data_IF_470793542193
#
_entry.id   IF_470793542193
#
_cell.length_a   1.000
_cell.length_b   1.000
_cell.length_c   1.000
_cell.angle_alpha   90.00
_cell.angle_beta   90.00
_cell.angle_gamma   90.00
#
_symmetry.space_group_name_H-M   'P 1'
#
loop_
_entity.id
_entity.type
_entity.pdbx_description
1 polymer ?
#
# COMPACT_ATOMS: atom_id res chain seq x y z
N UNK A 1 -8.79 1.15 -8.51
CA UNK A 1 -9.53 1.32 -7.29
C UNK A 1 -9.56 2.52 -5.98
N UNK A 2 -7.97 2.62 -5.93
CA UNK A 2 -7.98 4.51 -5.21
C UNK A 2 -8.74 5.22 -5.95
N UNK A 3 -8.53 5.83 -7.38
CA UNK A 3 -9.16 6.43 -8.07
C UNK A 3 -10.64 6.50 -8.22
N UNK A 4 -11.63 5.25 -7.87
CA UNK A 4 -12.65 5.20 -7.80
C UNK A 4 -13.39 5.88 -6.65
N UNK A 5 -12.19 5.56 -5.43
CA UNK A 5 -12.42 6.63 -4.39
C UNK A 5 -12.39 7.85 -4.09
N UNK A 6 -11.28 8.52 -4.77
CA UNK A 6 -10.91 9.71 -4.26
C UNK A 6 -11.39 10.84 -5.39
N UNK A 7 -11.48 9.91 -6.78
CA UNK A 7 -11.86 10.98 -7.99
C UNK A 7 -13.26 10.73 -8.45
N UNK A 8 -13.68 9.21 -8.42
CA UNK A 8 -14.89 9.34 -9.62
C UNK A 8 -16.07 9.25 -9.00
N UNK A 9 -15.97 8.44 -7.85
CA UNK A 9 -17.41 7.46 -7.06
C UNK A 9 -18.21 8.82 -6.40
N UNK A 10 -18.92 8.06 -6.32
CA UNK A 10 -19.88 9.44 -4.88
C UNK A 10 -19.83 8.71 -3.67
N UNK A 11 -20.06 9.30 -3.12
CA UNK A 11 -19.82 8.93 -1.32
C UNK A 11 -21.11 7.31 -0.88
N UNK A 12 -21.98 7.54 -2.22
CA UNK A 12 -23.06 6.15 -1.74
C UNK A 12 -22.77 5.22 -2.86
N UNK A 13 -22.44 5.71 -3.84
CA UNK A 13 -21.25 4.36 -4.61
C UNK A 13 -20.40 3.95 -3.91
N UNK A 14 -19.73 4.35 -2.89
CA UNK A 14 -18.56 3.89 -2.48
C UNK A 14 -18.66 2.69 -1.16
N UNK A 15 -19.89 3.40 -0.45
CA UNK A 15 -20.67 2.86 0.64
C UNK A 15 -20.98 1.51 -0.10
N UNK A 16 -21.81 0.96 -1.39
CA UNK A 16 -22.32 0.03 -1.81
C UNK A 16 -21.25 -0.89 -2.46
N UNK A 17 -19.54 -0.48 -3.11
CA UNK A 17 -18.63 -0.92 -3.57
C UNK A 17 -17.94 -1.28 -2.43
N UNK A 18 -17.77 -0.92 -1.45
CA UNK A 18 -17.32 -1.02 0.06
C UNK A 18 -17.92 -2.42 0.62
N UNK A 19 -19.49 -2.41 0.84
CA UNK A 19 -20.36 -2.87 0.78
C UNK A 19 -19.86 -4.85 0.14
N UNK A 20 -19.91 -4.54 -1.02
CA UNK A 20 -20.07 -5.76 -2.36
C UNK A 20 -18.63 -6.50 -2.05
N UNK A 21 -17.34 -5.91 -1.46
CA UNK A 21 -15.67 -6.01 -1.21
C UNK A 21 -15.84 -6.86 -0.26
N UNK A 22 -16.59 -6.56 0.69
CA UNK A 22 -16.39 -7.18 2.33
C UNK A 22 -17.32 -8.64 2.29
N UNK A 23 -18.62 -8.21 1.77
CA UNK A 23 -19.08 -9.38 1.17
C UNK A 23 -18.88 -10.47 0.80
N UNK A 24 -17.90 -10.06 -0.62
CA UNK A 24 -17.23 -10.62 -1.21
C UNK A 24 -18.13 -11.81 -1.72
N UNK A 25 -19.69 -11.45 -2.45
CA UNK A 25 -20.68 -12.33 -2.70
C UNK A 25 -20.86 -11.54 -4.50
N UNK A 26 -20.58 -12.20 -5.50
CA UNK A 26 -20.85 -11.78 -7.29
C UNK A 26 -22.44 -11.06 -7.35
N UNK A 27 -22.89 -11.50 -6.16
CA UNK A 27 -24.37 -11.28 -6.65
C UNK A 27 -24.72 -9.51 -6.10
N UNK A 28 -23.97 -9.17 -5.32
CA UNK A 28 -24.13 -7.78 -4.96
C UNK A 28 -23.82 -6.81 -6.09
N UNK A 29 -23.19 -7.41 -7.16
CA UNK A 29 -22.46 -6.37 -8.37
C UNK A 29 -24.27 -5.70 -8.71
N UNK A 30 -25.46 -6.39 -8.97
CA UNK A 30 -25.86 -6.07 -9.58
C UNK A 30 -26.64 -4.59 -8.82
N UNK A 31 -26.18 -4.17 -7.65
CA UNK A 31 -26.99 -2.97 -6.75
C UNK A 31 -25.12 -1.77 -7.48
N UNK A 32 -24.37 -2.05 -7.97
CA UNK A 32 -23.27 -1.39 -8.35
C UNK A 32 -23.33 -0.72 -9.69
N UNK A 33 -23.04 0.27 -9.79
CA UNK A 33 -22.67 1.06 -11.10
C UNK A 33 -21.81 0.16 -12.13
N UNK A 34 -22.39 0.48 -13.74
CA UNK A 34 -21.65 -0.24 -14.71
C UNK A 34 -20.03 -0.74 -14.23
N UNK A 35 -19.54 0.85 -14.04
CA UNK A 35 -18.15 1.27 -14.00
C UNK A 35 -17.56 0.52 -13.18
N UNK A 36 -18.12 0.39 -11.55
CA UNK A 36 -17.73 0.05 -10.52
C UNK A 36 -18.25 -1.84 -10.96
N UNK A 37 -19.00 -2.34 -11.28
CA UNK A 37 -18.99 -4.06 -11.48
C UNK A 37 -17.91 -4.33 -12.32
N UNK A 38 -16.75 -4.03 -13.29
CA UNK A 38 -16.38 -4.06 -13.74
C UNK A 38 -14.87 -4.61 -13.23
N UNK A 39 -14.86 -3.27 -12.43
CA UNK A 39 -13.41 -3.47 -11.50
C UNK A 39 -13.85 -4.46 -10.11
N UNK A 40 -15.02 -4.58 -9.42
CA UNK A 40 -15.22 -5.65 -8.65
C UNK A 40 -15.26 -7.14 -9.06
N UNK A 41 -15.51 -7.29 -10.00
CA UNK A 41 -15.42 -8.42 -10.97
C UNK A 41 -14.31 -8.81 -11.19
N UNK A 42 -13.10 -8.05 -11.76
CA UNK A 42 -11.55 -8.47 -12.08
C UNK A 42 -10.82 -8.33 -10.80
N UNK A 43 -11.58 -8.09 -9.39
CA UNK A 43 -10.74 -8.23 -8.34
C UNK A 43 -10.85 -9.69 -7.80
N UNK A 44 -12.46 -9.85 -7.89
CA UNK A 44 -13.45 -11.00 -7.49
C UNK A 44 -12.62 -12.69 -8.10
N UNK A 45 -12.67 -12.44 -9.52
CA UNK A 45 -12.00 -13.21 -9.93
C UNK A 45 -10.01 -13.57 -10.18
N UNK A 46 -9.73 -12.47 -9.87
CA UNK A 46 -8.20 -12.07 -9.64
C UNK A 46 -7.85 -12.82 -8.37
N UNK A 47 -8.37 -12.51 -7.28
CA UNK A 47 -8.33 -13.03 -6.01
C UNK A 47 -8.62 -14.43 -5.77
N UNK A 48 -9.76 -14.91 -6.13
CA UNK A 48 -10.18 -16.31 -6.79
C UNK A 48 -8.94 -17.21 -7.17
N UNK A 49 -8.58 -16.25 -8.47
CA UNK A 49 -7.50 -17.72 -9.33
C UNK A 49 -6.03 -17.62 -8.70
N UNK A 50 -5.94 -16.46 -7.41
CA UNK A 50 -4.60 -16.58 -6.81
C UNK A 50 -4.66 -17.90 -5.84
N UNK A 51 -6.01 -17.71 -4.87
CA UNK A 51 -6.68 -18.28 -4.04
C UNK A 51 -6.50 -20.01 -4.40
N UNK A 52 -6.87 -20.17 -5.64
CA UNK A 52 -7.30 -21.51 -6.36
C UNK A 52 -5.43 -21.86 -6.89
N UNK A 53 -4.70 -20.99 -7.09
CA UNK A 53 -3.50 -21.51 -7.39
C UNK A 53 -2.60 -21.85 -6.03
N UNK A 54 -2.61 -21.04 -5.27
CA UNK A 54 -1.89 -21.31 -4.12
C UNK A 54 -2.73 -22.56 -3.56
N UNK A 55 -4.12 -23.01 -3.48
CA UNK A 55 -4.21 -24.26 -2.68
C UNK A 55 -3.71 -25.05 -3.41
N UNK A 56 -3.78 -25.00 -5.03
CA UNK A 56 -2.90 -26.09 -5.64
C UNK A 56 -1.99 -26.59 -5.14
N UNK A 57 -0.89 -25.37 -5.17
CA UNK A 57 0.51 -25.44 -5.52
C UNK A 57 1.18 -25.82 -3.64
N UNK A 58 0.23 -25.38 -2.34
CA UNK A 58 0.64 -25.12 -1.55
C UNK A 58 -0.07 -25.94 -0.25
N UNK A 59 -1.36 -26.51 -0.93
CA UNK A 59 -2.67 -26.94 -0.04
C UNK A 59 -2.93 -26.28 0.69
N UNK A 60 -2.86 -24.65 0.78
CA UNK A 60 -3.04 -23.70 1.84
C UNK A 60 -4.42 -23.10 0.79
N UNK A 61 -5.44 -22.82 1.91
CA UNK A 61 -6.78 -22.17 1.75
C UNK A 61 -6.57 -20.49 2.46
N UNK A 62 -5.96 -19.44 1.18
CA UNK A 62 -5.75 -18.26 1.60
C UNK A 62 -6.70 -17.01 1.34
N UNK A 63 -8.24 -17.77 0.54
CA UNK A 63 -8.91 -16.59 -0.27
C UNK A 63 -9.49 -15.66 1.08
N UNK A 64 -9.45 -16.08 2.52
CA UNK A 64 -9.92 -15.51 3.43
C UNK A 64 -8.91 -14.36 3.79
N UNK A 65 -7.76 -14.27 3.87
CA UNK A 65 -6.60 -13.55 3.77
C UNK A 65 -7.02 -12.13 2.83
N UNK A 66 -6.43 -12.86 1.98
CA UNK A 66 -7.10 -11.49 0.54
C UNK A 66 -8.09 -10.94 0.55
N UNK A 67 -8.92 -11.67 0.54
CA UNK A 67 -10.38 -11.05 1.06
C UNK A 67 -10.30 -9.96 2.34
N UNK A 68 -10.12 -10.28 2.92
CA UNK A 68 -9.64 -9.46 4.32
C UNK A 68 -8.65 -8.59 4.04
N UNK A 69 -8.04 -8.51 3.48
CA UNK A 69 -6.57 -7.35 3.54
C UNK A 69 -7.76 -6.58 2.43
N UNK A 70 -8.71 -6.77 0.90
CA UNK A 70 -8.81 -6.44 0.32
C UNK A 70 -10.34 -5.06 0.56
N UNK A 71 -11.33 -5.80 1.77
CA UNK A 71 -12.15 -5.53 2.27
C UNK A 71 -11.46 -4.56 2.95
N UNK A 72 -10.24 -4.41 3.98
CA UNK A 72 -9.76 -3.52 5.38
C UNK A 72 -9.24 -1.62 3.77
N UNK A 73 -9.05 -2.35 2.74
CA UNK A 73 -8.60 -1.33 2.12
C UNK A 73 -9.50 -0.85 1.39
N UNK A 74 -10.86 -1.35 1.10
CA UNK A 74 -12.10 -0.45 0.97
C UNK A 74 -12.21 0.23 1.99
N UNK A 75 -12.67 0.32 2.96
CA UNK A 75 -12.89 0.57 4.45
C UNK A 75 -12.12 1.71 4.43
N UNK A 76 -10.85 1.43 4.48
CA UNK A 76 -9.87 2.88 4.89
C UNK A 76 -10.11 3.87 4.10
N UNK A 77 -10.07 3.48 2.30
CA UNK A 77 -10.57 4.27 1.40
C UNK A 77 -12.07 4.74 1.88
N UNK A 78 -12.94 4.45 2.30
CA UNK A 78 -14.66 4.95 2.30
C UNK A 78 -14.24 5.90 3.67
N UNK A 79 -13.12 5.64 4.57
CA UNK A 79 -13.05 6.78 5.53
C UNK A 79 -12.32 7.67 4.89
N UNK A 80 -11.61 7.79 4.21
CA UNK A 80 -10.91 8.95 3.90
C UNK A 80 -11.94 9.63 2.71
N UNK A 81 -12.89 9.14 1.97
CA UNK A 81 -13.82 9.64 1.24
C UNK A 81 -14.94 10.19 2.05
N UNK A 82 -15.35 10.13 3.26
CA UNK A 82 -16.16 10.52 4.57
C UNK A 82 -15.37 11.92 4.23
N UNK A 83 -14.04 11.69 5.36
CA UNK A 83 -13.63 13.37 5.42
C UNK A 83 -13.04 14.12 4.27
N UNK A 84 -13.19 13.74 3.12
CA UNK A 84 -13.13 14.67 1.74
C UNK A 84 -14.50 15.16 1.66
N UNK A 85 -15.77 14.37 1.74
CA UNK A 85 -16.90 15.11 1.50
C UNK A 85 -17.61 15.70 2.82
N UNK A 86 -16.62 15.39 3.48
CA UNK A 86 -17.07 16.17 4.92
C UNK A 86 -16.23 17.34 5.39
N UNK A 87 -15.16 18.31 4.67
CA UNK A 87 -14.37 18.72 4.65
C UNK A 87 -13.75 18.16 6.22
N UNK A 88 -13.69 17.22 6.77
CA UNK A 88 -13.16 17.22 7.85
C UNK A 88 -11.29 16.84 8.02
N UNK A 89 -10.75 17.35 8.84
CA UNK A 89 -8.97 17.49 9.31
C UNK A 89 -8.96 16.69 10.16
N UNK A 90 -8.81 15.12 9.55
CA UNK A 90 -8.54 14.45 11.22
C UNK A 90 -7.03 15.12 12.12
N UNK A 91 -6.32 14.41 13.35
CA UNK A 91 -5.41 14.08 13.81
C UNK A 91 -4.73 13.52 13.43
N UNK A 92 -3.20 13.77 13.57
CA UNK A 92 -1.92 13.28 12.90
C UNK A 92 -2.21 11.63 13.47
N UNK A 93 -2.61 11.74 14.60
CA UNK A 93 -2.87 10.04 15.02
C UNK A 93 -4.12 9.05 14.15
N UNK A 94 -5.32 9.84 13.89
CA UNK A 94 -6.46 8.94 13.43
C UNK A 94 -5.94 9.42 11.96
N UNK A 95 -5.42 10.38 11.73
CA UNK A 95 -5.08 9.53 9.86
C UNK A 95 -4.47 8.28 10.08
N UNK A 96 -3.27 8.75 10.36
CA UNK A 96 -2.50 7.66 10.36
C UNK A 96 -2.82 6.30 10.85
N UNK A 97 -3.50 6.29 11.63
CA UNK A 97 -4.41 4.86 12.07
C UNK A 97 -5.04 3.97 10.78
N UNK A 98 -5.45 5.13 10.05
CA UNK A 98 -6.12 4.80 8.37
C UNK A 98 -5.05 4.61 7.47
N UNK A 99 -4.43 5.51 7.40
CA UNK A 99 -3.30 5.58 6.15
C UNK A 99 -2.10 4.36 5.79
N UNK A 100 -2.11 4.07 7.01
CA UNK A 100 -0.80 2.67 6.56
C UNK A 100 -1.58 1.86 6.33
N UNK A 101 -3.15 1.49 6.12
CA UNK A 101 -3.99 0.59 5.35
C UNK A 101 -4.53 1.06 4.03
N UNK A 102 -4.60 2.48 3.89
CA UNK A 102 -5.20 3.03 2.62
C UNK A 102 -3.94 3.17 1.91
N UNK A 103 -2.83 3.27 1.91
CA UNK A 103 -1.92 3.14 1.09
C UNK A 103 -1.20 1.70 0.46
N UNK A 104 -2.28 0.64 0.89
CA UNK A 104 -2.56 -0.35 -0.03
C UNK A 104 -1.06 -1.72 0.03
N UNK A 105 0.11 -0.97 1.30
CA UNK A 105 0.72 -1.52 1.84
C UNK A 105 0.64 -3.08 2.37
N UNK A 106 -0.37 -3.15 3.40
CA UNK A 106 -0.87 -4.35 4.11
C UNK A 106 -1.60 -5.74 2.75
N UNK A 107 -2.28 -5.10 1.70
CA UNK A 107 -2.94 -5.90 0.80
C UNK A 107 -1.61 -6.16 -0.44
N UNK A 108 -0.52 -5.80 -0.53
CA UNK A 108 0.58 -5.90 -1.17
C UNK A 108 1.30 -7.21 -0.51
N UNK A 109 1.97 -6.81 0.87
CA UNK A 109 2.05 -7.56 1.91
C UNK A 109 1.87 -8.96 2.22
N UNK A 110 0.60 -8.84 2.39
CA UNK A 110 -0.25 -10.34 2.09
C UNK A 110 -0.08 -11.03 1.15
N UNK A 111 -0.11 -10.31 0.15
CA UNK A 111 -0.23 -11.10 -1.30
C UNK A 111 1.25 -11.52 -1.16
N UNK A 112 2.13 -11.07 -1.14
CA UNK A 112 3.61 -11.37 -1.22
C UNK A 112 4.04 -12.40 -0.62
N UNK A 113 3.49 -12.46 0.62
CA UNK A 113 3.71 -13.45 1.95
C UNK A 113 3.18 -15.10 1.20
N UNK A 114 2.11 -15.17 0.64
CA UNK A 114 0.99 -16.35 0.14
C UNK A 114 2.08 -17.07 -1.34
N UNK A 115 2.53 -15.81 -2.02
CA UNK A 115 3.61 -15.79 -3.57
C UNK A 115 4.50 -16.66 -2.93
N UNK A 116 5.25 -15.98 -2.42
CA UNK A 116 6.87 -16.25 -1.83
C UNK A 116 6.76 -18.00 -1.94
N UNK A 117 5.94 -18.92 -1.34
CA UNK A 117 6.46 -20.21 -1.52
C UNK A 117 6.96 -20.46 -0.28
N UNK A 118 6.99 -20.34 0.64
CA UNK A 118 7.32 -20.76 1.73
C UNK A 118 6.55 -21.25 2.61
N UNK A 119 6.81 -22.25 3.11
CA UNK A 119 5.33 -23.27 4.36
C UNK A 119 5.36 -22.32 5.59
N UNK A 120 3.98 -21.61 5.11
CA UNK A 120 3.30 -21.20 6.23
C UNK A 120 3.14 -21.68 7.88
N UNK A 121 3.55 -21.57 8.83
CA UNK A 121 2.95 -21.46 10.16
C UNK A 121 1.60 -21.05 10.84
N UNK A 122 1.37 -21.78 11.63
CA UNK A 122 0.13 -21.38 12.12
C UNK A 122 -0.07 -20.64 13.14
N UNK A 123 1.01 -20.00 13.52
CA UNK A 123 1.52 -18.42 13.72
C UNK A 123 1.70 -17.46 13.61
N UNK A 124 2.30 -17.61 11.77
CA UNK A 124 1.95 -16.77 11.08
C UNK A 124 0.82 -16.47 10.37
N UNK A 125 -0.30 -17.23 9.99
CA UNK A 125 -1.46 -17.09 9.86
C UNK A 125 -2.29 -16.25 10.19
N UNK A 126 -2.17 -17.02 12.12
CA UNK A 126 -2.50 -16.45 13.09
C UNK A 126 -2.63 -14.66 13.00
N UNK A 127 -1.05 -14.28 13.35
CA UNK A 127 -0.41 -12.56 13.38
C UNK A 127 -0.88 -12.08 11.96
N UNK A 128 -1.07 -12.67 10.63
CA UNK A 128 -1.36 -12.35 9.77
C UNK A 128 -3.02 -11.24 9.24
N UNK A 129 -3.88 -11.84 10.45
CA UNK A 129 -5.29 -11.51 10.06
C UNK A 129 -5.06 -10.42 11.28
N UNK A 130 -4.48 -10.12 11.92
CA UNK A 130 -3.94 -8.76 12.83
C UNK A 130 -2.69 -7.28 12.15
N UNK A 131 -2.14 -8.16 10.84
CA UNK A 131 -1.30 -7.49 10.38
C UNK A 131 -0.35 -7.08 11.54
N UNK A 132 0.93 -8.17 11.34
CA UNK A 132 2.14 -8.32 11.80
C UNK A 132 2.86 -6.93 12.13
N UNK A 133 3.90 -6.37 13.11
CA UNK A 133 4.21 -5.00 12.97
C UNK A 133 5.15 -4.86 12.09
N UNK A 134 5.96 -6.25 11.06
CA UNK A 134 6.65 -5.48 9.97
C UNK A 134 6.01 -5.07 8.98
N UNK A 135 4.62 -5.71 8.77
CA UNK A 135 3.64 -4.92 7.57
C UNK A 135 3.10 -3.33 8.35
N UNK A 136 3.13 -3.24 8.95
CA UNK A 136 3.13 -1.94 9.71
C UNK A 136 3.53 -0.96 9.65
N UNK A 137 5.00 -1.11 9.73
CA UNK A 137 6.62 -0.56 9.80
C UNK A 137 6.50 0.14 8.09
N UNK A 138 6.60 -1.12 7.70
CA UNK A 138 6.93 -0.81 6.45
C UNK A 138 5.31 0.25 5.47
N UNK A 139 4.13 -0.34 5.89
CA UNK A 139 3.22 0.58 5.46
C UNK A 139 2.98 1.96 5.70
N UNK A 140 3.66 2.41 6.80
CA UNK A 140 4.15 3.24 7.42
C UNK A 140 5.19 4.78 7.03
N UNK A 141 6.03 3.90 6.58
CA UNK A 141 7.46 4.25 5.90
C UNK A 141 6.94 4.34 4.60
N UNK A 142 6.22 3.81 3.74
CA UNK A 142 5.43 3.95 2.42
C UNK A 142 4.83 4.95 2.30
N UNK A 143 3.65 5.10 3.45
CA UNK A 143 2.62 6.32 3.36
C UNK A 143 2.95 7.65 3.71
N UNK A 144 4.36 7.85 4.20
CA UNK A 144 5.13 8.64 4.63
C UNK A 144 5.71 9.24 3.71
N UNK A 145 6.61 8.55 2.71
CA UNK A 145 7.31 8.62 1.72
C UNK A 145 6.40 9.29 0.39
N UNK A 146 5.42 8.57 0.74
CA UNK A 146 4.08 9.05 -0.37
C UNK A 146 3.64 10.39 -0.16
N UNK A 147 3.43 10.69 1.14
CA UNK A 147 2.82 12.05 1.72
C UNK A 147 4.00 13.00 1.13
N UNK A 148 4.96 12.67 1.77
CA UNK A 148 6.31 13.66 1.32
C UNK A 148 6.38 14.08 0.12
N UNK A 149 5.99 13.34 -0.97
CA UNK A 149 6.51 13.36 -2.31
C UNK A 149 5.03 13.98 -3.42
N UNK A 150 3.94 13.71 -2.19
CA UNK A 150 2.41 14.21 -3.23
C UNK A 150 2.03 15.25 -2.76
N UNK A 151 1.81 15.73 -1.34
CA UNK A 151 0.69 16.34 -0.47
C UNK A 151 0.55 17.68 -1.58
N UNK A 152 1.55 18.27 -1.62
CA UNK A 152 1.79 19.77 -2.26
C UNK A 152 0.66 19.40 -3.61
N UNK A 153 0.68 18.28 -4.70
CA UNK A 153 -0.16 18.86 -5.75
C UNK A 153 -1.28 17.92 -5.64
N UNK A 154 -1.56 16.73 -4.75
CA UNK A 154 -2.79 16.53 -3.90
C UNK A 154 -3.26 17.50 -3.99
N UNK A 155 -2.77 18.57 -2.51
CA UNK A 155 -3.33 19.70 -2.13
C UNK A 155 -3.85 20.68 -2.94
N UNK A 156 -3.03 21.09 -4.16
CA UNK A 156 -3.65 21.80 -5.13
C UNK A 156 -4.94 21.89 -5.77
N UNK A 157 -4.96 20.42 -5.90
CA UNK A 157 -6.42 19.28 -6.64
C UNK A 157 -7.51 19.53 -5.83
N UNK A 158 -7.35 19.93 -4.55
CA UNK A 158 -8.63 20.03 -3.47
C UNK A 158 -8.48 18.48 -2.72
N UNK A 159 -7.84 17.35 -2.72
CA UNK A 159 -7.46 16.36 -2.02
C UNK A 159 -7.64 16.70 -0.71
N UNK A 160 -7.65 15.62 0.27
CA UNK A 160 -7.68 15.36 1.84
C UNK A 160 -6.28 15.88 2.27
N UNK A 161 -6.48 16.42 3.45
CA UNK A 161 -5.30 16.42 4.20
C UNK A 161 -4.55 15.24 4.24
N UNK A 162 -2.73 15.15 4.13
CA UNK A 162 -2.35 14.27 4.26
C UNK A 162 -1.66 14.24 5.64
N UNK A 163 -0.65 13.54 5.94
CA UNK A 163 0.43 13.63 7.19
C UNK A 163 0.60 15.38 7.63
N UNK A 164 1.72 15.56 6.00
CA UNK A 164 1.73 16.77 6.46
C UNK A 164 1.06 17.96 7.11
N UNK A 165 -0.06 17.98 6.56
CA UNK A 165 -1.79 19.11 6.80
C UNK A 165 -1.79 18.73 8.36
N UNK A 166 -2.46 17.02 8.45
CA UNK A 166 -2.57 16.64 9.87
C UNK A 166 -1.96 17.02 11.17
N UNK A 167 -0.25 17.06 10.42
CA UNK A 167 0.71 17.85 11.94
C UNK A 167 0.32 18.88 12.26
N UNK A 168 0.48 19.85 10.68
CA UNK A 168 0.41 21.12 10.85
C UNK A 168 -0.41 21.78 11.67
N UNK A 169 -2.23 21.30 11.36
CA UNK A 169 -3.46 21.04 11.68
C UNK A 169 -3.55 20.92 13.40
N UNK A 170 -3.11 19.88 13.70
CA UNK A 170 -2.65 19.24 15.16
C UNK A 170 -2.06 20.79 16.18
N UNK A 171 -0.79 20.50 15.01
CA UNK A 171 0.43 21.24 16.33
C UNK A 171 0.74 22.81 16.38
N UNK A 172 0.32 23.24 15.24
CA UNK A 172 0.13 25.00 14.69
C UNK A 172 1.60 25.06 14.05
N UNK A 173 2.32 24.26 13.78
CA UNK A 173 3.47 24.00 13.26
C UNK A 173 3.70 24.74 11.64
N UNK A 174 4.84 24.99 11.17
CA UNK A 174 4.86 25.30 10.01
C UNK A 174 5.43 23.97 8.80
N UNK A 175 4.87 24.19 7.65
CA UNK A 175 5.23 23.05 7.05
C UNK A 175 6.19 22.51 6.73
N UNK A 176 7.52 23.32 6.89
CA UNK A 176 9.00 22.73 7.29
C UNK A 176 8.93 21.67 8.46
N UNK A 177 8.53 22.47 9.22
CA UNK A 177 8.66 21.34 10.25
C UNK A 177 7.73 20.27 10.33
N UNK A 178 6.84 20.02 9.86
CA UNK A 178 6.35 18.96 9.56
C UNK A 178 6.55 18.16 8.84
N UNK A 179 7.48 18.36 7.69
CA UNK A 179 7.97 17.54 7.08
C UNK A 179 9.04 17.35 7.35
N UNK A 180 9.82 17.81 8.47
CA UNK A 180 11.22 17.86 9.03
C UNK A 180 10.38 16.51 9.89
N UNK A 181 9.50 16.74 11.24
CA UNK A 181 9.24 15.41 12.00
C UNK A 181 8.24 14.04 11.03
N UNK A 182 8.13 14.23 9.79
CA UNK A 182 7.57 12.99 8.89
C UNK A 182 8.97 12.53 8.81
N UNK A 183 9.83 13.01 8.38
CA UNK A 183 11.12 12.27 7.81
C UNK A 183 11.81 11.94 9.27
N UNK A 184 11.27 12.18 10.34
CA UNK A 184 12.12 11.93 11.32
C UNK A 184 11.37 10.46 12.24
N UNK A 185 10.06 10.31 11.62
CA UNK A 185 9.11 8.99 11.89
C UNK A 185 9.40 8.12 10.94
N UNK A 186 9.86 8.30 9.17
CA UNK A 186 10.84 7.17 9.13
C UNK A 186 11.91 6.82 9.54
N UNK A 187 12.46 7.88 9.79
CA UNK A 187 13.89 7.11 10.34
C UNK A 187 13.29 6.36 11.61
N UNK A 188 12.55 6.28 12.62
CA UNK A 188 12.04 6.02 13.76
C UNK A 188 11.37 4.21 13.17
N UNK A 189 10.49 4.24 12.06
CA UNK A 189 9.77 3.01 11.26
C UNK A 189 11.09 2.07 10.87
N UNK A 190 11.59 2.64 10.24
CA UNK A 190 13.36 2.16 10.26
C UNK A 190 13.91 1.09 11.20
N UNK A 191 13.94 1.65 12.35
CA UNK A 191 14.51 1.09 13.48
C UNK A 191 14.01 0.09 13.98
N UNK A 192 12.60 -0.19 13.60
CA UNK A 192 11.52 -1.23 13.76
C UNK A 192 11.68 -1.83 13.41
N UNK A 193 12.09 -1.35 12.07
CA UNK A 193 12.55 -2.80 10.79
C UNK A 193 12.93 -3.56 11.14
N UNK A 194 14.81 -2.93 11.44
CA UNK A 194 15.99 -3.14 11.74
C UNK A 194 15.77 -4.68 12.95
N UNK A 195 14.98 -4.27 13.98
CA UNK A 195 14.66 -4.89 15.61
C UNK A 195 13.81 -6.16 14.89
N UNK A 196 13.26 -6.49 14.09
CA UNK A 196 12.03 -7.59 13.03
C UNK A 196 13.30 -8.17 12.63
N UNK A 197 13.84 -7.29 11.97
CA UNK A 197 14.92 -8.55 11.42
C UNK A 197 16.02 -9.39 11.84
N UNK A 198 16.31 -8.38 13.01
CA UNK A 198 17.82 -8.74 13.97
C UNK A 198 16.77 -10.16 15.23
N UNK A 199 15.13 -10.33 15.02
CA UNK A 199 14.74 -11.44 15.99
C UNK A 199 14.83 -12.83 15.40
N UNK A 200 15.22 -13.71 16.02
CA UNK A 200 15.11 -15.68 15.64
C UNK A 200 14.36 -15.92 15.89
N UNK A 201 13.25 -15.93 16.23
CA UNK A 201 11.72 -16.55 16.77
C UNK A 201 10.83 -16.14 16.30
N UNK A 202 10.98 -14.99 14.60
CA UNK A 202 10.01 -14.51 14.35
C UNK A 202 9.29 -15.01 13.39
N UNK A 203 7.41 -15.47 13.17
CA UNK A 203 7.26 -16.41 12.43
C UNK A 203 7.09 -16.16 11.19
N UNK A 204 7.53 -15.75 10.47
CA UNK A 204 8.17 -15.36 9.26
C UNK A 204 9.02 -15.29 8.61
N UNK A 205 9.24 -16.25 7.25
CA UNK A 205 10.32 -16.44 6.69
C UNK A 205 11.35 -14.77 6.65
N UNK A 206 13.12 -15.25 6.61
CA UNK A 206 13.70 -13.77 6.09
C UNK A 206 13.34 -13.10 5.20
N UNK A 207 12.86 -14.13 3.82
CA UNK A 207 12.66 -13.77 2.59
C UNK A 207 11.28 -12.48 3.03
N UNK A 208 10.53 -13.29 3.44
CA UNK A 208 9.20 -12.23 3.25
C UNK A 208 9.62 -11.33 4.49
N UNK A 209 10.43 -10.84 5.48
CA UNK A 209 10.91 -9.83 6.10
C UNK A 209 11.50 -8.74 5.10
N UNK A 210 12.57 -9.41 4.34
CA UNK A 210 13.20 -8.65 3.49
C UNK A 210 12.48 -8.16 2.55
N UNK A 211 11.34 -8.95 1.67
CA UNK A 211 10.35 -8.03 0.73
C UNK A 211 9.70 -6.89 1.64
N UNK A 212 9.05 -6.99 2.67
CA UNK A 212 7.91 -6.07 4.03
C UNK A 212 9.43 -4.66 3.26
N UNK A 213 10.73 -5.36 3.75
CA UNK A 213 11.79 -3.89 3.88
C UNK A 213 12.21 -3.46 2.84
N UNK A 214 12.31 -4.09 1.63
CA UNK A 214 12.71 -3.64 0.31
C UNK A 214 10.89 -2.97 -0.27
N UNK A 215 9.91 -3.19 0.20
CA UNK A 215 8.56 -2.37 -0.06
C UNK A 215 8.32 -1.04 0.08
N UNK A 216 9.40 -0.80 2.45
CA UNK A 216 9.50 0.58 2.30
C UNK A 216 10.94 1.33 1.25
N UNK A 217 12.10 0.55 0.89
CA UNK A 217 13.04 0.85 0.18
C UNK A 217 12.75 1.41 -1.06
N UNK A 218 11.75 0.90 -1.59
CA UNK A 218 11.16 1.13 -3.37
C UNK A 218 10.18 2.35 -2.53
N UNK A 219 9.42 2.54 -1.83
CA UNK A 219 8.46 3.59 -1.63
C UNK A 219 9.39 5.07 -1.64
N UNK A 220 10.64 5.52 -0.86
CA UNK A 220 11.58 6.04 -0.67
C UNK A 220 12.30 6.20 -1.99
N UNK A 221 12.62 5.35 -2.46
CA UNK A 221 13.10 5.35 -4.39
C UNK A 221 11.78 6.01 -5.37
N UNK A 222 11.08 5.39 -5.12
CA UNK A 222 9.61 6.51 -5.75
C UNK A 222 9.22 7.52 -5.83
N UNK A 223 9.40 7.83 -4.46
CA UNK A 223 8.92 9.24 -4.12
C UNK A 223 9.77 10.00 -3.81
N UNK A 224 11.21 9.90 -4.05
CA UNK A 224 12.25 11.16 -3.97
C UNK A 224 12.72 12.32 -3.94
N UNK A 225 11.80 12.27 -5.40
CA UNK A 225 11.82 13.83 -6.21
C UNK A 225 10.28 14.47 -6.58
N UNK A 226 9.46 13.53 -5.39
CA UNK A 226 8.19 14.01 -5.99
C UNK A 226 7.06 12.87 -6.22
N UNK A 227 6.32 12.83 -6.89
CA UNK A 227 5.05 12.05 -7.60
C UNK A 227 5.75 10.94 -8.53
N UNK A 228 6.43 9.89 -8.09
CA UNK A 228 6.88 9.04 -9.13
C UNK A 228 5.94 7.72 -9.68
N UNK A 229 4.93 7.55 -9.42
CA UNK A 229 3.82 6.78 -9.44
C UNK A 229 2.21 7.08 -10.11
N UNK A 230 2.15 8.38 -9.72
CA UNK A 230 0.88 9.18 -10.54
C UNK A 230 1.65 10.21 -11.97
N UNK A 231 2.87 10.38 -11.72
CA UNK A 231 3.18 11.62 -12.77
C UNK A 231 3.98 10.57 -13.69
N UNK A 232 3.75 9.95 -15.37
CA UNK A 232 4.08 9.41 -15.90
C UNK A 232 5.72 9.65 -16.34
N UNK A 233 6.66 11.10 -16.18
CA UNK A 233 7.91 11.36 -16.21
C UNK A 233 8.41 11.48 -15.62
N UNK A 234 9.54 11.98 -15.58
CA UNK A 234 11.13 12.25 -14.65
C UNK A 234 11.74 11.30 -14.12
N UNK A 235 12.49 11.17 -13.19
CA UNK A 235 13.64 10.31 -12.92
C UNK A 235 13.49 8.49 -12.60
N UNK A 236 11.55 8.39 -11.83
CA UNK A 236 11.34 7.34 -11.59
C UNK A 236 11.10 6.72 -13.04
N UNK A 237 10.53 7.73 -14.47
CA UNK A 237 10.64 6.39 -15.78
C UNK A 237 12.08 6.35 -16.41
N UNK A 238 12.88 7.06 -16.20
CA UNK A 238 14.71 6.86 -16.48
C UNK A 238 15.42 5.52 -15.75
N UNK A 239 15.34 5.61 -14.31
CA UNK A 239 14.84 4.26 -13.49
C UNK A 239 14.52 3.00 -13.93
N UNK A 240 13.07 2.70 -14.67
CA UNK A 240 12.85 1.87 -14.78
C UNK A 240 13.34 1.63 -15.95
N UNK A 241 13.22 2.60 -16.90
CA UNK A 241 14.02 2.27 -18.31
C UNK A 241 14.95 1.92 -18.29
N UNK A 242 16.27 2.13 -17.32
CA UNK A 242 17.43 1.53 -16.88
C UNK A 242 17.23 -0.02 -16.39
N UNK A 243 16.52 -0.22 -15.57
CA UNK A 243 16.59 -1.29 -14.59
C UNK A 243 16.04 -2.72 -15.92
N UNK A 244 14.76 -2.03 -16.63
CA UNK A 244 13.59 -3.23 -17.08
C UNK A 244 14.30 -3.43 -18.56
N UNK A 245 14.52 -1.98 -19.77
CA UNK A 245 14.01 -2.07 -20.78
C UNK A 245 15.81 -1.97 -21.37
N UNK A 246 16.65 -1.41 -20.53
CA UNK A 246 17.78 -1.21 -21.32
C UNK A 246 19.00 -2.16 -20.55
N UNK A 247 19.42 -2.58 -21.32
CA UNK A 247 20.53 -3.62 -21.09
C UNK A 247 21.84 -2.94 -20.68
N UNK A 248 22.45 -3.96 -20.06
CA UNK A 248 23.86 -3.23 -19.61
C UNK A 248 24.93 -3.77 -20.70
N UNK A 249 25.30 -2.64 -21.56
CA UNK A 249 26.23 -2.61 -22.01
C UNK A 249 27.55 -3.70 -22.36
N UNK A 250 27.69 -4.83 -23.01
CA UNK A 250 28.51 -5.76 -22.60
C UNK A 250 30.21 -5.62 -23.73
N UNK A 251 31.07 -4.64 -23.61
CA UNK A 251 32.29 -4.05 -23.79
C UNK A 251 32.98 -5.19 -24.48
N UNK A 252 33.07 -6.48 -25.08
CA UNK A 252 34.39 -7.50 -25.58
C UNK A 252 35.15 -6.85 -25.61
N UNK A 253 35.95 -6.62 -24.53
CA UNK A 253 37.91 -6.36 -24.77
C UNK A 253 38.21 -7.41 -25.79
N UNK A 254 38.66 -7.38 -27.17
CA UNK A 254 39.52 -7.94 -28.25
C UNK A 254 40.53 -7.81 -27.60
N UNK A 255 41.09 -9.23 -27.63
CA UNK A 255 42.85 -9.34 -27.07
C UNK A 255 43.64 -8.36 -28.73
N UNK A 256 44.50 -7.48 -27.88
CA UNK A 256 45.38 -6.55 -28.96
C UNK A 256 45.52 -7.86 -30.04
N UNK A 257 46.36 -7.19 -31.06
CA UNK A 257 46.91 -8.56 -31.81
C UNK A 257 48.43 -8.62 -31.63
#
# INVERSE_FOLDING_TARGET
MDDIYDVYGTLDELQLFTDAVERWDVNAMDQLPEYMKLCFLALHNSINEIGYDVLRKQGLYVIPYLKKAWADLCKSYLVEAKWYYSGYTPTMQEYMDNAWISISAPVILVHAYFLEGSPASNEALKSLKEYPDIIRWSSMILRFANDLGTSSDELKRGDNPKSIQCYMYETGASEAKAREHIQYLIGEAWKKINKERGLADFPFSKTFIEVAANLARMAQCVYQYGDGYGIENGETKDRVLSLLVKPIPIYLFLPFP
#
